data_IF_095677737248
#
_entry.id   IF_095677737248
#
_cell.length_a   1.000
_cell.length_b   1.000
_cell.length_c   1.000
_cell.angle_alpha   90.00
_cell.angle_beta   90.00
_cell.angle_gamma   90.00
#
_symmetry.space_group_name_H-M   'P 1'
#
loop_
_entity.id
_entity.type
_entity.pdbx_description
1 polymer ?
#
# COMPACT_ATOMS: atom_id res chain seq x y z
N UNK A 1 3.31 -17.98 -15.80
CA UNK A 1 2.22 -16.94 -15.63
C UNK A 1 2.40 -15.24 -15.96
N UNK A 2 1.90 -15.03 -16.86
CA UNK A 2 1.78 -13.61 -17.42
C UNK A 2 1.01 -12.60 -16.39
N UNK A 3 2.01 -11.86 -15.61
CA UNK A 3 1.28 -10.45 -15.01
C UNK A 3 1.64 -9.29 -15.14
N UNK A 4 0.12 -8.20 -15.44
CA UNK A 4 0.21 -7.15 -15.97
C UNK A 4 0.48 -6.46 -14.63
N UNK A 5 1.00 -4.94 -14.58
CA UNK A 5 1.51 -4.44 -13.57
C UNK A 5 0.69 -2.99 -13.67
N UNK A 6 0.36 -2.33 -13.37
CA UNK A 6 -0.36 -1.05 -13.52
C UNK A 6 -0.65 -0.34 -12.79
N UNK A 7 -0.90 1.02 -12.96
CA UNK A 7 -1.52 1.63 -11.80
C UNK A 7 -3.15 1.24 -11.81
N UNK A 8 -3.90 1.36 -10.47
CA UNK A 8 -5.47 1.10 -10.74
C UNK A 8 -6.44 2.04 -11.24
N UNK A 9 -7.41 1.84 -11.50
CA UNK A 9 -8.50 3.14 -12.33
C UNK A 9 -9.56 3.29 -11.56
N UNK A 10 -10.63 3.91 -11.35
CA UNK A 10 -12.31 4.02 -10.79
C UNK A 10 -12.88 2.09 -11.05
N UNK A 11 -12.62 1.89 -12.28
CA UNK A 11 -12.70 0.50 -12.00
C UNK A 11 -12.84 -0.42 -11.39
N UNK A 12 -11.49 -0.29 -11.24
CA UNK A 12 -10.80 -1.69 -10.23
C UNK A 12 -10.93 -1.37 -8.18
N UNK A 13 -11.74 -0.69 -8.08
CA UNK A 13 -12.52 -0.38 -6.94
C UNK A 13 -12.81 -1.21 -6.03
N UNK A 14 -13.53 -1.80 -6.62
CA UNK A 14 -14.55 -3.06 -5.74
C UNK A 14 -13.54 -4.27 -5.75
N UNK A 15 -12.63 -4.44 -6.62
CA UNK A 15 -11.18 -5.62 -6.59
C UNK A 15 -10.87 -5.03 -5.45
N UNK A 16 -10.06 -3.88 -5.25
CA UNK A 16 -8.94 -3.44 -4.33
C UNK A 16 -10.07 -3.31 -3.25
N UNK A 17 -11.30 -3.48 -2.66
CA UNK A 17 -12.10 -3.26 -1.60
C UNK A 17 -11.96 -4.52 -0.92
N UNK A 18 -12.05 -5.81 -2.31
CA UNK A 18 -12.54 -6.95 -1.54
C UNK A 18 -10.83 -7.70 -1.35
N UNK A 19 -9.50 -6.90 -2.15
CA UNK A 19 -8.74 -7.62 -1.64
C UNK A 19 -7.99 -7.30 0.16
N UNK A 20 -8.59 -5.76 0.09
CA UNK A 20 -8.14 -5.29 1.40
C UNK A 20 -8.98 -6.36 2.72
N UNK A 21 -10.17 -6.08 2.14
CA UNK A 21 -11.05 -7.11 3.22
C UNK A 21 -10.61 -8.31 3.55
N UNK A 22 -10.22 -9.25 2.43
CA UNK A 22 -9.50 -10.49 2.64
C UNK A 22 -8.21 -10.62 3.11
N UNK A 23 -7.14 -9.25 3.06
CA UNK A 23 -5.70 -8.78 3.36
C UNK A 23 -6.21 -8.19 5.52
N UNK A 24 -7.18 -8.20 5.43
CA UNK A 24 -7.41 -7.79 7.11
C UNK A 24 -7.49 -8.63 7.92
N UNK A 25 -8.24 -9.68 7.05
CA UNK A 25 -9.13 -10.69 8.19
C UNK A 25 -7.77 -11.90 7.92
N UNK A 26 -7.27 -12.05 6.72
CA UNK A 26 -5.45 -12.93 6.82
C UNK A 26 -4.87 -12.36 7.91
N UNK A 27 -4.27 -11.12 8.07
CA UNK A 27 -3.79 -10.96 9.00
C UNK A 27 -4.26 -10.86 10.53
N UNK A 28 -5.43 -11.90 10.61
CA UNK A 28 -6.23 -12.22 12.25
C UNK A 28 -6.84 -10.77 12.70
N UNK A 29 -7.32 -9.81 11.85
CA UNK A 29 -8.09 -8.78 12.20
C UNK A 29 -9.51 -9.41 12.53
N UNK A 30 -10.33 -8.86 13.54
CA UNK A 30 -11.84 -9.10 13.80
C UNK A 30 -12.30 -8.09 14.32
N UNK A 31 -13.07 -8.22 13.05
CA UNK A 31 -14.24 -7.24 13.49
C UNK A 31 -15.87 -7.87 13.06
N UNK A 32 -16.90 -6.79 13.90
CA UNK A 32 -18.32 -7.17 13.41
C UNK A 32 -18.83 -6.66 12.09
N UNK A 33 -18.19 -5.79 11.61
CA UNK A 33 -18.30 -5.10 10.76
C UNK A 33 -18.89 -6.27 8.91
N UNK A 34 -19.90 -5.98 8.46
CA UNK A 34 -19.65 -7.36 7.30
C UNK A 34 -18.99 -6.60 6.16
N UNK A 35 -18.88 -7.53 5.28
CA UNK A 35 -18.06 -7.19 4.07
C UNK A 35 -18.58 -6.45 3.19
N UNK A 36 -19.93 -6.11 3.35
CA UNK A 36 -20.23 -5.57 2.29
C UNK A 36 -20.27 -3.79 2.92
N UNK A 37 -20.92 -3.35 4.18
CA UNK A 37 -20.18 -2.45 4.72
C UNK A 37 -18.85 -1.66 4.57
N UNK A 38 -17.87 -2.86 4.90
CA UNK A 38 -16.85 -2.62 4.84
C UNK A 38 -15.89 -1.61 3.19
N UNK A 39 -16.87 -2.68 2.54
CA UNK A 39 -16.57 -2.22 0.65
C UNK A 39 -17.18 -1.33 0.56
N UNK A 40 -18.44 -1.15 0.91
CA UNK A 40 -19.23 0.61 0.80
C UNK A 40 -18.33 1.51 1.33
N UNK A 41 -17.96 1.62 2.28
CA UNK A 41 -16.91 2.54 2.89
C UNK A 41 -15.55 2.66 2.22
N UNK A 42 -14.95 1.41 2.39
CA UNK A 42 -13.74 1.79 1.14
C UNK A 42 -13.48 2.24 0.06
N UNK A 43 -14.71 1.58 -0.74
CA UNK A 43 -14.99 2.35 -2.05
C UNK A 43 -15.57 3.51 -1.70
N UNK A 44 -15.88 4.36 -1.34
CA UNK A 44 -15.76 5.97 -1.04
C UNK A 44 -14.71 6.42 -0.69
N UNK A 45 -13.80 5.46 0.26
CA UNK A 45 -12.16 6.52 0.34
C UNK A 45 -11.96 6.09 -0.77
N UNK A 46 -11.69 5.19 -1.59
CA UNK A 46 -11.25 5.17 -2.72
C UNK A 46 -10.79 5.83 -4.20
N UNK A 47 -12.68 6.05 -4.24
CA UNK A 47 -12.87 7.30 -5.36
C UNK A 47 -12.20 8.67 -4.75
N UNK A 48 -12.71 8.82 -3.29
CA UNK A 48 -12.20 10.36 -3.10
C UNK A 48 -10.55 10.48 -3.58
N UNK A 49 -10.16 9.12 -2.58
CA UNK A 49 -8.35 8.96 -2.51
C UNK A 49 -7.68 9.52 -4.11
N UNK A 50 -8.48 8.04 -4.70
CA UNK A 50 -7.57 8.56 -6.89
C UNK A 50 -8.07 9.64 -7.20
N UNK A 51 -9.31 10.57 -7.23
CA UNK A 51 -9.91 11.35 -7.61
C UNK A 51 -8.91 12.76 -7.59
N UNK A 52 -8.65 12.87 -5.70
CA UNK A 52 -7.71 14.26 -5.10
C UNK A 52 -6.33 14.20 -5.87
N UNK A 53 -6.09 12.82 -6.15
CA UNK A 53 -4.79 12.50 -7.02
C UNK A 53 -3.38 12.30 -5.93
N UNK A 54 -4.02 12.37 -4.65
CA UNK A 54 -3.15 12.67 -3.75
C UNK A 54 -2.67 10.69 -3.06
N UNK A 55 -3.93 10.10 -3.55
CA UNK A 55 -3.26 8.35 -3.58
C UNK A 55 -3.15 7.73 -5.03
N UNK A 56 -2.13 6.90 -5.00
CA UNK A 56 -2.05 6.25 -6.48
C UNK A 56 -1.94 4.58 -5.73
N UNK A 57 -3.32 3.85 -6.36
CA UNK A 57 -3.11 2.46 -6.12
C UNK A 57 -2.45 1.36 -7.88
N UNK A 58 -1.30 0.55 -6.87
CA UNK A 58 -0.92 -0.01 -7.80
C UNK A 58 -1.16 -1.44 -7.99
N UNK A 59 -1.34 -2.12 -8.98
CA UNK A 59 -1.93 -3.19 -9.17
C UNK A 59 -0.89 -4.66 -9.89
N UNK A 60 -0.94 -5.51 -9.86
CA UNK A 60 -0.68 -6.54 -10.18
C UNK A 60 -1.77 -7.80 -10.84
N UNK A 61 -2.34 -7.89 -12.39
CA UNK A 61 -3.70 -8.80 -12.32
C UNK A 61 -2.96 -9.95 -13.20
N UNK A 62 -3.59 -10.83 -13.18
CA UNK A 62 -3.45 -11.86 -14.35
C UNK A 62 -4.07 -11.84 -15.65
N UNK A 63 -3.06 -12.73 -16.57
CA UNK A 63 -4.20 -12.31 -17.63
C UNK A 63 -5.29 -12.97 -17.98
N UNK A 64 -5.94 -13.20 -17.05
CA UNK A 64 -7.61 -13.62 -17.08
C UNK A 64 -8.09 -12.73 -15.71
N UNK A 65 -7.37 -11.61 -15.47
CA UNK A 65 -7.87 -10.85 -14.95
C UNK A 65 -7.92 -10.72 -13.26
N UNK A 66 -7.54 -11.83 -12.84
CA UNK A 66 -7.30 -11.86 -11.19
C UNK A 66 -6.52 -10.91 -10.65
N UNK A 67 -6.65 -10.47 -9.38
CA UNK A 67 -6.01 -8.86 -8.65
C UNK A 67 -5.33 -10.13 -7.69
N UNK A 68 -3.87 -10.29 -7.90
CA UNK A 68 -2.63 -11.40 -7.69
C UNK A 68 -2.13 -10.28 -6.50
N UNK A 69 -1.91 -9.45 -6.42
CA UNK A 69 -1.22 -8.07 -5.51
C UNK A 69 -1.30 -6.58 -6.03
N UNK A 70 -1.55 -5.65 -4.34
CA UNK A 70 -1.93 -4.28 -4.81
C UNK A 70 -0.95 -3.62 -3.80
N UNK A 71 -1.07 -2.56 -4.18
CA UNK A 71 0.24 -1.84 -3.25
C UNK A 71 -0.49 0.02 -3.04
N UNK A 72 -0.48 0.98 -2.17
CA UNK A 72 -1.28 2.31 -2.09
C UNK A 72 -0.09 2.98 -1.76
N UNK A 73 0.28 4.38 -2.64
CA UNK A 73 1.25 5.31 -2.23
C UNK A 73 -0.03 6.51 -1.57
N UNK A 74 0.09 7.14 -0.40
CA UNK A 74 -0.11 8.11 -0.26
C UNK A 74 0.78 9.40 -0.51
N UNK A 75 0.53 10.64 -1.59
CA UNK A 75 1.87 11.58 -1.58
C UNK A 75 1.40 12.47 -0.17
N UNK A 76 2.41 12.21 0.49
CA UNK A 76 2.30 13.40 1.47
C UNK A 76 2.82 15.10 1.20
N UNK A 77 2.48 15.97 1.26
CA UNK A 77 3.10 17.35 1.18
C UNK A 77 3.69 17.63 2.37
N UNK A 78 5.40 18.11 2.09
CA UNK A 78 5.69 18.92 3.42
C UNK A 78 5.43 20.45 3.57
N UNK A 79 5.72 20.95 4.47
CA UNK A 79 6.33 22.37 4.54
C UNK A 79 7.24 22.83 3.26
N UNK A 80 7.17 23.58 2.30
CA UNK A 80 7.85 24.16 1.41
C UNK A 80 9.37 24.48 1.94
N UNK A 81 10.98 24.23 1.63
CA UNK A 81 11.94 24.41 2.24
C UNK A 81 12.51 25.08 1.03
N UNK A 82 13.78 25.88 1.39
CA UNK A 82 14.48 26.84 0.53
C UNK A 82 15.60 25.70 -0.15
N UNK A 83 15.88 25.50 -1.12
CA UNK A 83 16.67 25.48 -2.30
C UNK A 83 16.85 23.73 -2.15
N UNK A 84 14.91 23.25 -1.65
CA UNK A 84 14.94 21.92 -2.13
C UNK A 84 14.61 21.53 -3.27
N UNK A 85 14.15 20.47 -4.03
CA UNK A 85 13.98 20.08 -5.25
C UNK A 85 12.28 19.66 -5.41
N UNK A 86 12.64 19.10 -4.74
CA UNK A 86 10.78 18.61 -3.70
C UNK A 86 10.50 18.50 -2.17
N UNK A 87 9.04 19.16 -2.17
CA UNK A 87 8.32 18.96 -0.96
C UNK A 87 7.68 17.97 -0.82
N UNK A 88 7.56 16.57 -1.18
CA UNK A 88 6.44 15.35 -1.15
C UNK A 88 7.35 14.17 -0.81
N UNK A 89 6.55 13.54 -0.32
CA UNK A 89 7.29 12.25 0.01
C UNK A 89 5.85 11.20 0.30
N UNK A 90 6.08 10.30 -0.27
CA UNK A 90 5.08 8.57 -0.30
C UNK A 90 4.91 7.94 0.71
N UNK A 91 4.07 7.61 1.18
CA UNK A 91 3.68 6.78 2.02
C UNK A 91 3.31 5.45 1.42
N UNK A 92 4.13 4.30 1.49
CA UNK A 92 3.49 3.19 0.95
C UNK A 92 2.74 2.11 2.03
N UNK A 93 1.52 1.91 1.92
CA UNK A 93 0.53 1.54 2.45
C UNK A 93 -0.34 0.14 1.62
N UNK A 94 -1.27 -0.45 2.56
CA UNK A 94 -2.22 -1.32 1.75
C UNK A 94 -1.21 -2.70 0.77
N UNK A 95 -0.15 -3.09 1.26
CA UNK A 95 0.51 -4.00 0.29
C UNK A 95 0.07 -5.45 0.80
N UNK A 96 -0.40 -5.88 -0.10
CA UNK A 96 -0.81 -7.14 0.01
C UNK A 96 -0.46 -8.18 -1.27
N UNK A 97 -0.49 -9.15 -1.40
CA UNK A 97 0.00 -10.10 -2.13
C UNK A 97 -0.85 -11.71 -1.91
N UNK A 98 -1.97 -11.50 -2.42
CA UNK A 98 -2.83 -13.02 -2.46
C UNK A 98 -1.69 -14.45 -2.42
N UNK A 99 -2.02 -15.16 -1.09
CA UNK A 99 -1.92 -16.67 -0.80
C UNK A 99 -1.14 -17.31 -1.90
N UNK A 100 -2.27 -17.14 -2.93
CA UNK A 100 -2.21 -18.15 -4.31
C UNK A 100 -0.90 -17.80 -5.19
N UNK A 101 -0.23 -16.11 -5.05
CA UNK A 101 0.54 -15.72 -5.84
C UNK A 101 2.28 -15.47 -4.77
N UNK A 102 1.99 -16.24 -3.20
CA UNK A 102 2.80 -15.59 -2.94
C UNK A 102 4.37 -16.30 -3.26
N UNK A 103 5.79 -15.85 -3.00
CA UNK A 103 6.88 -16.60 -3.13
C UNK A 103 7.60 -16.83 -4.96
N UNK A 104 6.26 -15.42 -5.44
CA UNK A 104 6.70 -15.63 -7.25
C UNK A 104 7.33 -13.89 -7.64
N UNK A 105 7.81 -13.41 -6.81
CA UNK A 105 8.46 -12.31 -7.03
C UNK A 105 7.42 -10.86 -7.16
N UNK A 106 6.31 -11.53 -7.23
CA UNK A 106 5.06 -10.54 -7.69
C UNK A 106 5.22 -9.08 -6.99
N UNK A 107 5.05 -9.61 -5.97
CA UNK A 107 4.91 -7.67 -4.46
C UNK A 107 6.28 -6.99 -4.79
N UNK A 108 7.35 -8.10 -5.22
CA UNK A 108 8.91 -7.62 -5.34
C UNK A 108 8.96 -6.26 -6.49
N UNK A 109 8.29 -7.13 -7.50
CA UNK A 109 8.19 -5.81 -8.59
C UNK A 109 7.37 -5.03 -8.72
N UNK A 110 6.15 -5.16 -8.37
CA UNK A 110 5.55 -4.29 -8.02
C UNK A 110 6.07 -3.25 -7.27
N UNK A 111 6.55 -3.83 -5.75
CA UNK A 111 7.12 -2.69 -5.31
C UNK A 111 8.37 -1.60 -6.16
N UNK A 112 9.34 -2.38 -6.72
CA UNK A 112 9.92 -1.39 -7.85
C UNK A 112 9.68 -0.78 -8.61
N UNK A 113 8.58 -1.10 -9.34
CA UNK A 113 7.50 0.07 -10.21
C UNK A 113 7.48 1.11 -9.57
N UNK A 114 7.25 0.86 -8.01
CA UNK A 114 6.52 2.07 -7.40
C UNK A 114 7.25 2.96 -7.01
N UNK A 115 8.67 2.12 -6.68
CA UNK A 115 9.86 3.13 -6.57
C UNK A 115 10.27 3.70 -7.67
N UNK A 116 10.63 3.51 -8.55
CA UNK A 116 10.16 4.01 -10.56
C UNK A 116 9.58 5.16 -10.53
N UNK A 117 8.44 4.71 -10.16
CA UNK A 117 7.49 5.73 -10.57
C UNK A 117 6.99 7.14 -9.68
N UNK A 118 7.80 6.56 -8.14
CA UNK A 118 8.10 7.48 -7.01
C UNK A 118 9.23 8.54 -7.66
N UNK A 119 10.36 7.93 -7.63
CA UNK A 119 11.50 8.72 -8.23
C UNK A 119 10.91 9.59 -9.69
N UNK A 120 10.35 8.92 -10.63
CA UNK A 120 10.02 10.12 -11.40
C UNK A 120 8.85 11.07 -11.06
N UNK A 121 8.46 11.33 -10.29
CA UNK A 121 7.17 12.21 -9.74
C UNK A 121 7.95 12.92 -8.76
N UNK A 122 9.58 12.80 -8.69
CA UNK A 122 10.46 14.00 -7.30
C UNK A 122 10.10 13.34 -6.66
N UNK A 123 9.32 12.43 -5.82
CA UNK A 123 9.24 12.16 -4.39
C UNK A 123 10.55 11.76 -3.81
N UNK A 124 10.93 12.53 -2.58
CA UNK A 124 12.17 12.72 -1.55
C UNK A 124 12.22 11.03 -1.27
N UNK A 125 11.30 10.41 -0.80
CA UNK A 125 11.66 9.46 -0.11
C UNK A 125 10.13 8.34 -0.17
N UNK A 126 10.33 6.92 0.23
CA UNK A 126 9.07 6.40 0.35
C UNK A 126 9.15 5.98 2.02
N UNK A 127 8.45 5.86 2.88
CA UNK A 127 7.95 5.56 3.93
C UNK A 127 7.44 4.67 4.12
N UNK A 128 7.33 3.35 4.82
CA UNK A 128 6.11 2.34 5.31
C UNK A 128 6.13 1.96 6.88
N UNK A 129 5.54 1.58 7.22
CA UNK A 129 5.02 1.02 8.49
C UNK A 129 5.16 -0.63 8.36
N UNK A 130 6.46 -1.45 8.17
CA UNK A 130 6.39 -2.80 7.79
C UNK A 130 5.90 -3.37 9.54
N UNK A 131 4.84 -4.26 8.89
CA UNK A 131 4.79 -5.74 10.37
C UNK A 131 5.89 -6.30 10.55
N UNK A 132 6.23 -6.78 11.24
CA UNK A 132 7.27 -7.59 11.70
C UNK A 132 7.35 -8.94 10.80
N UNK A 133 6.93 -9.39 10.05
CA UNK A 133 6.72 -10.57 9.33
C UNK A 133 7.47 -9.78 7.65
N UNK A 134 7.19 -8.69 7.35
CA UNK A 134 7.25 -7.85 6.19
C UNK A 134 8.48 -6.99 6.30
N UNK A 135 9.49 -6.89 7.32
CA UNK A 135 10.34 -6.45 7.38
C UNK A 135 11.73 -6.58 6.57
N UNK A 136 12.01 -8.18 6.73
CA UNK A 136 12.59 -8.60 5.42
C UNK A 136 12.39 -8.41 3.89
N UNK A 137 11.12 -8.04 3.41
CA UNK A 137 10.41 -7.37 2.29
C UNK A 137 11.01 -6.16 2.24
N UNK A 138 11.22 -5.22 2.54
CA UNK A 138 11.22 -4.16 1.94
C UNK A 138 12.78 -3.94 2.65
N UNK A 139 13.74 -4.58 3.15
CA UNK A 139 15.05 -4.54 3.52
C UNK A 139 15.43 -4.74 2.19
N UNK A 140 14.95 -6.16 1.52
CA UNK A 140 15.44 -6.82 0.44
C UNK A 140 14.85 -5.54 -0.56
N UNK A 141 14.11 -4.82 -0.39
CA UNK A 141 14.26 -3.45 -1.40
C UNK A 141 14.60 -2.11 -1.68
N UNK A 142 15.50 -1.90 -0.38
CA UNK A 142 16.14 -1.06 -0.14
C UNK A 142 15.60 0.06 1.06
N UNK A 143 14.44 -0.75 1.41
CA UNK A 143 13.91 0.70 2.90
C UNK A 143 14.87 -0.02 4.05
N UNK A 144 15.61 1.22 4.49
CA UNK A 144 16.67 1.34 5.63
C UNK A 144 15.71 1.69 6.89
N UNK A 145 16.38 1.33 8.15
CA UNK A 145 15.72 2.01 9.09
C UNK A 145 16.23 3.35 9.03
N UNK A 146 15.26 3.86 9.49
CA UNK A 146 15.82 5.85 9.91
C UNK A 146 15.52 6.05 11.20
N UNK A 147 16.43 6.30 11.77
CA UNK A 147 16.71 6.83 13.07
C UNK A 147 16.40 8.03 13.21
N UNK A 148 15.96 8.84 12.41
CA UNK A 148 15.53 10.51 12.63
C UNK A 148 14.11 10.24 12.79
N UNK A 149 13.05 9.02 12.52
CA UNK A 149 11.96 9.28 12.59
C UNK A 149 11.63 9.18 13.66
N UNK A 150 10.73 10.00 14.30
CA UNK A 150 9.88 9.59 15.98
C UNK A 150 8.67 9.25 15.55
N UNK A 151 8.13 8.47 16.39
CA UNK A 151 6.49 8.33 16.57
C UNK A 151 5.93 8.46 18.25
N UNK A 152 4.69 9.17 18.34
CA UNK A 152 4.48 9.61 19.28
C UNK A 152 2.76 8.78 19.32
N UNK A 153 2.69 7.37 19.73
CA UNK A 153 1.62 6.81 19.80
C UNK A 153 -0.08 7.42 20.63
N UNK A 154 -0.75 8.30 20.42
CA UNK A 154 -1.83 8.71 20.80
C UNK A 154 -3.16 7.83 21.48
N UNK A 155 -2.79 6.85 20.87
CA UNK A 155 -4.35 5.64 21.52
C UNK A 155 -3.18 4.68 21.19
N UNK A 156 -3.22 3.61 22.43
CA UNK A 156 -2.96 2.06 22.49
C UNK A 156 -4.14 1.47 21.49
N UNK A 157 -3.28 1.38 20.19
CA UNK A 157 -4.10 0.38 19.13
C UNK A 157 -3.64 -1.00 19.87
N UNK A 158 -4.53 -1.79 20.30
CA UNK A 158 -5.00 -2.75 21.05
C UNK A 158 -4.70 -3.95 19.73
N UNK A 159 -3.09 -4.07 19.38
CA UNK A 159 -2.55 -4.86 19.08
C UNK A 159 -2.77 -6.37 19.34
N UNK A 160 -4.01 -6.97 19.47
CA UNK A 160 -3.61 -8.51 19.99
C UNK A 160 -2.56 -9.14 19.21
N UNK A 161 -2.04 -9.80 20.09
CA UNK A 161 -0.57 -10.49 19.09
C UNK A 161 -1.39 -11.16 17.94
N UNK A 162 -1.29 -11.12 16.90
CA UNK A 162 -1.86 -11.38 15.39
C UNK A 162 -2.16 -10.27 14.29
N UNK A 163 -2.28 -8.85 15.40
CA UNK A 163 -2.70 -7.65 14.59
C UNK A 163 -1.37 -6.57 13.47
N UNK A 164 -0.75 -7.60 13.81
CA UNK A 164 0.98 -6.80 12.46
C UNK A 164 1.21 -7.78 11.35
#
# INVERSE_FOLDING_TARGET
MNVNFRIATLDDVPRLAAARWAFRLESGETTAETEEAFASRFEAFARDALASGRWTYWIAETSDGELASQMAVCIVQSVPRPARASDQWGYVTDCYTRAAFRNRGIGTELLGRVATWAASHELELLLVWPSEESQRFYARAGFDRDEEIRVLRLRDYDVSPGSL
#
